data_IF_507946444196
#
_entry.id   IF_507946444196
#
_cell.length_a   1.000
_cell.length_b   1.000
_cell.length_c   1.000
_cell.angle_alpha   90.00
_cell.angle_beta   90.00
_cell.angle_gamma   90.00
#
_symmetry.space_group_name_H-M   'P 1'
#
loop_
_entity.id
_entity.type
_entity.pdbx_description
1 polymer ?
#
# COMPACT_ATOMS: atom_id res chain seq x y z
N UNK A 1 11.98 -0.43 -11.43
CA UNK A 1 12.46 0.65 -12.13
C UNK A 1 11.42 1.41 -12.11
N UNK A 2 10.70 1.63 -12.98
CA UNK A 2 9.55 2.86 -13.38
C UNK A 2 9.15 3.36 -11.95
N UNK A 3 9.20 2.19 -10.83
CA UNK A 3 8.09 2.66 -9.33
C UNK A 3 9.06 3.05 -8.90
N UNK A 4 10.53 3.56 -8.85
CA UNK A 4 11.57 3.40 -8.05
C UNK A 4 12.66 4.59 -8.83
N UNK A 5 13.26 4.11 -9.74
CA UNK A 5 14.48 4.86 -10.24
C UNK A 5 13.84 6.22 -11.26
N UNK A 6 12.80 5.91 -11.74
CA UNK A 6 12.39 6.96 -12.35
C UNK A 6 11.82 8.58 -11.39
N UNK A 7 11.65 8.02 -10.11
CA UNK A 7 10.69 8.88 -9.05
C UNK A 7 12.52 9.41 -8.20
N UNK A 8 13.32 8.88 -8.35
CA UNK A 8 14.66 9.52 -7.96
C UNK A 8 15.03 8.63 -6.72
N UNK A 9 14.23 7.16 -6.68
CA UNK A 9 14.58 6.50 -5.20
C UNK A 9 15.41 5.25 -5.61
N UNK A 10 15.72 4.96 -4.78
CA UNK A 10 17.16 3.61 -4.60
C UNK A 10 16.05 2.64 -4.24
N UNK A 11 15.99 1.87 -5.16
CA UNK A 11 15.12 0.14 -4.60
C UNK A 11 16.04 -0.21 -3.55
N UNK A 12 17.42 -0.12 -3.33
CA UNK A 12 18.97 -0.94 -1.98
C UNK A 12 17.79 -0.54 -0.79
N UNK A 13 17.66 0.88 -0.61
CA UNK A 13 16.70 1.12 0.32
C UNK A 13 15.63 0.51 1.15
N UNK A 14 14.64 -0.26 0.46
CA UNK A 14 13.58 -1.00 0.66
C UNK A 14 14.04 -2.30 0.52
N UNK A 15 13.06 -3.15 1.42
CA UNK A 15 12.68 -4.73 0.75
C UNK A 15 11.54 -4.70 -0.06
N UNK A 16 12.07 -5.87 -0.14
CA UNK A 16 11.14 -6.25 -1.64
C UNK A 16 9.92 -7.04 -0.80
N UNK A 17 8.93 -7.25 -0.79
CA UNK A 17 7.57 -7.69 -0.54
C UNK A 17 6.94 -8.81 -1.34
N UNK A 18 7.15 -9.90 -0.84
CA UNK A 18 6.84 -10.81 -2.00
C UNK A 18 5.51 -11.62 -1.49
N UNK A 19 4.29 -11.40 -2.32
CA UNK A 19 2.60 -12.19 -2.31
C UNK A 19 2.73 -12.89 -3.24
N UNK A 20 1.04 -13.70 -3.27
CA UNK A 20 0.72 -14.47 -4.38
C UNK A 20 1.18 -15.89 -4.09
N UNK A 21 0.65 -16.81 -5.00
CA UNK A 21 1.19 -18.30 -5.12
C UNK A 21 3.03 -18.69 -5.45
N UNK A 22 3.22 -17.98 -6.70
CA UNK A 22 4.81 -18.20 -7.20
C UNK A 22 5.09 -17.02 -7.00
N UNK A 23 5.12 -15.70 -6.03
CA UNK A 23 6.19 -14.41 -6.16
C UNK A 23 7.11 -14.97 -4.96
N UNK A 24 6.66 -15.65 -4.17
CA UNK A 24 7.90 -15.98 -3.24
C UNK A 24 8.67 -17.32 -3.50
N UNK A 25 8.76 -17.74 -4.63
CA UNK A 25 9.60 -18.61 -4.88
C UNK A 25 10.93 -18.18 -6.15
N UNK A 26 10.21 -16.68 -6.29
CA UNK A 26 11.30 -15.96 -7.20
C UNK A 26 11.40 -15.06 -6.19
N UNK A 27 11.64 -14.18 -5.47
CA UNK A 27 11.81 -13.34 -4.61
C UNK A 27 12.90 -12.87 -4.66
N UNK A 28 13.81 -13.74 -3.94
CA UNK A 28 15.02 -13.66 -3.89
C UNK A 28 15.86 -13.08 -4.98
N UNK A 29 15.55 -14.16 -5.99
CA UNK A 29 16.31 -13.88 -6.99
C UNK A 29 15.85 -12.54 -7.86
N UNK A 30 14.90 -12.06 -7.89
CA UNK A 30 14.79 -10.38 -8.25
C UNK A 30 14.95 -9.94 -7.13
N UNK A 31 15.24 -9.84 -6.16
CA UNK A 31 15.82 -9.05 -4.85
C UNK A 31 17.82 -9.18 -5.15
N UNK A 32 18.38 -10.36 -5.58
CA UNK A 32 19.58 -9.91 -6.20
C UNK A 32 19.41 -9.15 -7.54
N UNK A 33 18.75 -9.47 -8.69
CA UNK A 33 18.64 -8.66 -9.49
C UNK A 33 18.44 -7.17 -9.46
N UNK A 34 18.07 -6.94 -8.34
CA UNK A 34 17.78 -5.33 -7.90
C UNK A 34 18.93 -4.64 -6.85
N UNK A 35 20.10 -5.56 -6.31
CA UNK A 35 20.22 -5.67 -5.39
C UNK A 35 19.90 -5.18 -4.08
N UNK A 36 18.42 -5.68 -3.65
CA UNK A 36 17.66 -5.51 -2.64
C UNK A 36 18.39 -6.51 -1.49
N UNK A 37 18.38 -6.18 -0.30
CA UNK A 37 19.36 -7.19 0.86
C UNK A 37 18.27 -7.74 1.78
N UNK A 38 16.79 -7.41 1.53
CA UNK A 38 15.92 -7.90 2.42
C UNK A 38 14.30 -8.40 1.60
N UNK A 39 13.97 -9.22 1.94
CA UNK A 39 12.65 -9.80 1.08
C UNK A 39 11.83 -10.51 2.22
N UNK A 40 10.71 -9.94 2.10
CA UNK A 40 9.60 -10.33 3.17
C UNK A 40 8.81 -11.14 2.28
N UNK A 41 8.35 -12.31 2.94
CA UNK A 41 6.83 -12.93 2.60
C UNK A 41 6.45 -12.72 3.68
N UNK A 42 4.97 -11.87 3.54
CA UNK A 42 3.86 -11.97 4.64
C UNK A 42 2.96 -13.09 5.53
N UNK A 43 2.42 -13.53 6.09
CA UNK A 43 1.75 -14.14 6.14
C UNK A 43 0.47 -14.26 5.25
N UNK A 44 0.02 -15.30 5.20
CA UNK A 44 -0.92 -15.71 4.20
C UNK A 44 -0.21 -15.10 2.74
N UNK A 45 0.40 -15.32 2.44
CA UNK A 45 1.37 -14.48 1.33
C UNK A 45 0.20 -15.03 -0.47
N UNK A 46 -0.16 -16.29 -0.22
CA UNK A 46 -1.11 -17.00 -1.01
C UNK A 46 -2.13 -16.16 -1.60
N UNK A 47 -2.80 -15.77 -0.74
CA UNK A 47 -4.18 -14.97 -0.62
C UNK A 47 -4.17 -13.54 0.20
N UNK A 48 -2.63 -12.94 -0.04
CA UNK A 48 -2.86 -11.88 0.65
C UNK A 48 -3.80 -10.30 0.23
N UNK A 49 -4.03 -10.33 -1.15
CA UNK A 49 -4.95 -9.63 -1.74
C UNK A 49 -6.32 -9.96 -1.05
N UNK A 50 -6.81 -11.06 -0.90
CA UNK A 50 -8.34 -11.49 -0.33
C UNK A 50 -8.25 -10.88 1.08
N UNK A 51 -6.94 -11.22 1.65
CA UNK A 51 -7.34 -11.15 3.28
C UNK A 51 -6.92 -9.11 3.31
N UNK A 52 -6.64 -8.69 2.27
CA UNK A 52 -6.20 -7.25 2.34
C UNK A 52 -7.78 -6.52 2.17
N UNK A 53 -8.36 -7.12 1.39
CA UNK A 53 -9.55 -6.82 1.10
C UNK A 53 -10.99 -6.99 2.06
N UNK A 54 -10.04 -7.68 3.46
CA UNK A 54 -11.35 -8.29 4.18
C UNK A 54 -10.58 -6.97 5.35
N UNK A 55 -9.67 -6.50 5.28
CA UNK A 55 -9.04 -5.69 6.06
C UNK A 55 -8.90 -4.40 5.60
N UNK A 56 -9.67 -3.82 4.70
CA UNK A 56 -9.81 -2.23 3.92
C UNK A 56 -11.18 -1.84 4.48
N UNK A 57 -11.05 -0.63 4.70
CA UNK A 57 -12.29 0.36 5.00
C UNK A 57 -13.21 0.27 3.47
N UNK A 58 -13.98 0.83 3.94
CA UNK A 58 -14.81 1.10 2.82
C UNK A 58 -14.58 3.11 2.55
N UNK A 59 -14.92 3.05 1.11
CA UNK A 59 -14.57 3.85 0.85
C UNK A 59 -15.48 4.30 -0.78
N UNK A 60 -16.60 5.70 -0.22
CA UNK A 60 -17.38 6.19 -1.48
C UNK A 60 -16.64 7.35 -1.57
N UNK A 61 -16.22 7.68 -2.67
CA UNK A 61 -15.91 8.91 -3.66
C UNK A 61 -17.22 9.34 -4.77
N UNK A 62 -17.68 10.97 -4.29
CA UNK A 62 -18.66 10.96 -5.11
C UNK A 62 -18.35 12.47 -5.16
N UNK A 63 -18.42 13.01 -7.05
CA UNK A 63 -18.25 14.13 -7.00
C UNK A 63 -19.39 15.12 -7.65
N UNK A 64 -19.36 16.55 -7.87
CA UNK A 64 -20.85 17.15 -8.23
C UNK A 64 -19.86 18.69 -9.40
N UNK A 65 -19.95 18.44 -10.82
CA UNK A 65 -19.46 19.12 -11.13
C UNK A 65 -20.26 20.77 -10.61
N UNK A 66 -19.32 21.86 -10.33
CA UNK A 66 -19.80 23.09 -9.50
C UNK A 66 -18.27 24.24 -10.51
N UNK A 67 -18.40 24.58 -11.72
CA UNK A 67 -17.31 25.42 -12.59
C UNK A 67 -17.42 26.64 -11.82
N UNK A 68 -16.41 27.66 -11.79
CA UNK A 68 -15.96 29.11 -11.64
C UNK A 68 -15.20 29.13 -10.78
N UNK A 69 -14.84 30.50 -10.84
CA UNK A 69 -13.70 31.12 -10.31
C UNK A 69 -13.73 31.06 -8.98
N UNK A 70 -12.53 30.65 -8.63
CA UNK A 70 -12.09 30.07 -7.16
C UNK A 70 -12.71 31.04 -5.95
N UNK A 71 -12.06 32.37 -6.08
CA UNK A 71 -12.70 33.42 -5.36
C UNK A 71 -13.96 34.54 -5.21
N UNK A 72 -14.47 33.74 -6.28
CA UNK A 72 -16.61 34.26 -6.67
C UNK A 72 -17.43 33.22 -6.50
N UNK A 73 -16.91 31.91 -6.02
CA UNK A 73 -17.42 30.87 -5.36
C UNK A 73 -18.37 31.15 -4.11
N UNK A 74 -19.75 31.08 -4.31
CA UNK A 74 -20.65 31.35 -2.80
C UNK A 74 -20.29 29.84 -1.53
N UNK A 75 -20.27 29.72 -0.67
CA UNK A 75 -19.26 29.29 0.25
C UNK A 75 -20.77 28.61 0.66
N UNK A 76 -21.73 29.34 0.62
CA UNK A 76 -23.17 29.02 1.32
C UNK A 76 -23.61 27.68 0.04
N UNK A 77 -23.70 28.01 -0.76
CA UNK A 77 -24.33 27.34 -2.13
C UNK A 77 -23.13 25.92 -2.10
N UNK A 78 -21.73 25.64 -1.69
CA UNK A 78 -21.20 24.77 -1.91
C UNK A 78 -20.96 23.88 -0.10
N UNK A 79 -21.17 24.49 0.66
CA UNK A 79 -21.89 23.75 1.99
C UNK A 79 -23.24 22.52 1.56
N UNK A 80 -24.03 23.88 0.91
CA UNK A 80 -25.32 23.25 0.67
C UNK A 80 -25.16 21.67 -0.28
N UNK A 81 -23.97 22.04 -1.13
CA UNK A 81 -23.65 20.62 -2.06
C UNK A 81 -22.78 19.86 -1.80
N UNK A 82 -21.91 20.08 -0.63
CA UNK A 82 -21.40 19.18 0.07
C UNK A 82 -21.93 18.57 1.19
N UNK A 83 -23.11 19.13 1.86
CA UNK A 83 -23.57 18.01 2.82
C UNK A 83 -24.68 17.28 2.01
N UNK A 84 -25.40 17.72 1.03
CA UNK A 84 -26.05 16.66 0.02
C UNK A 84 -24.95 15.36 -0.29
N UNK A 85 -24.03 15.80 -1.20
CA UNK A 85 -23.00 14.67 -1.71
C UNK A 85 -22.56 14.14 -0.63
N UNK A 86 -22.23 14.31 0.95
CA UNK A 86 -21.99 13.30 2.30
C UNK A 86 -23.56 12.67 2.34
N UNK A 87 -24.20 13.11 2.71
CA UNK A 87 -25.81 12.29 2.09
C UNK A 87 -26.38 10.93 1.31
N UNK A 88 -25.66 11.22 0.57
CA UNK A 88 -25.41 10.50 -0.79
C UNK A 88 -24.56 9.66 -0.65
N UNK A 89 -23.05 9.50 0.01
CA UNK A 89 -22.35 8.79 0.08
C UNK A 89 -22.87 7.47 1.38
N UNK A 90 -23.29 8.25 2.05
CA UNK A 90 -23.66 7.50 3.54
C UNK A 90 -25.09 6.82 2.72
N UNK A 91 -25.44 7.04 2.23
CA UNK A 91 -26.51 6.26 1.55
C UNK A 91 -26.03 5.09 0.70
N UNK A 92 -25.36 5.31 -0.51
CA UNK A 92 -24.71 4.32 -0.48
C UNK A 92 -23.94 3.63 -0.33
N UNK A 93 -22.86 3.68 0.79
CA UNK A 93 -22.39 2.98 1.85
C UNK A 93 -23.19 1.97 2.35
N UNK A 94 -24.58 2.54 2.53
CA UNK A 94 -25.36 1.66 3.42
C UNK A 94 -25.20 1.31 5.19
N UNK A 95 -24.11 2.18 5.92
CA UNK A 95 -23.53 2.35 6.83
C UNK A 95 -24.38 1.22 7.75
N UNK A 96 -25.92 1.53 8.17
CA UNK A 96 -26.42 0.76 9.24
C UNK A 96 -26.07 -0.60 8.72
N UNK A 97 -26.01 -1.22 7.42
CA UNK A 97 -25.66 -2.59 6.78
C UNK A 97 -24.61 -3.18 7.26
N UNK A 98 -23.55 -2.41 6.97
CA UNK A 98 -21.85 -3.08 6.52
C UNK A 98 -21.14 -2.80 7.46
N UNK A 99 -21.76 -2.64 8.78
CA UNK A 99 -20.59 -3.36 10.22
C UNK A 99 -19.75 -1.95 10.59
N UNK A 100 -19.73 -0.69 9.86
CA UNK A 100 -18.82 0.20 9.98
C UNK A 100 -19.15 0.69 11.16
N UNK A 101 -18.07 0.58 11.55
CA UNK A 101 -18.11 1.30 13.59
C UNK A 101 -17.79 2.49 13.19
N UNK A 102 -16.96 3.34 13.07
CA UNK A 102 -16.89 4.86 12.86
C UNK A 102 -16.91 5.52 11.07
N UNK A 103 -17.28 6.22 10.68
CA UNK A 103 -16.88 7.24 9.53
C UNK A 103 -16.29 8.63 9.78
N UNK A 104 -15.96 9.14 8.38
CA UNK A 104 -15.13 10.10 8.05
C UNK A 104 -15.43 10.69 6.96
N UNK A 105 -15.88 12.13 7.35
CA UNK A 105 -16.55 12.76 5.65
C UNK A 105 -14.94 13.81 5.04
N UNK A 106 -14.32 13.69 4.17
CA UNK A 106 -13.14 14.67 3.67
C UNK A 106 -13.70 15.16 2.24
N UNK A 107 -13.76 16.55 2.12
CA UNK A 107 -13.84 17.55 1.27
C UNK A 107 -12.67 17.92 0.54
N UNK A 108 -12.90 17.62 -1.33
CA UNK A 108 -11.74 18.44 -1.99
C UNK A 108 -12.37 19.12 -3.31
N UNK A 109 -11.48 20.11 -4.05
CA UNK A 109 -12.09 20.37 -5.16
C UNK A 109 -11.17 20.07 -6.10
N UNK A 110 -11.60 20.05 -7.56
CA UNK A 110 -10.70 19.75 -8.61
C UNK A 110 -10.30 21.34 -9.35
N UNK A 111 -8.92 21.96 -8.84
CA UNK A 111 -8.60 23.19 -8.93
C UNK A 111 -7.58 22.79 -10.37
N UNK A 112 -7.94 24.51 -11.09
CA UNK A 112 -6.63 24.53 -12.56
C UNK A 112 -6.49 25.64 -12.47
N UNK A 113 -5.43 26.35 -12.81
CA UNK A 113 -5.28 27.79 -13.61
C UNK A 113 -6.41 28.23 -14.92
N UNK A 114 -7.20 29.17 -14.98
CA UNK A 114 -8.35 29.75 -15.30
C UNK A 114 -7.69 29.25 -16.94
N UNK A 115 -8.44 28.79 -18.20
CA UNK A 115 -8.28 27.92 -19.11
C UNK A 115 -7.46 26.70 -19.81
N UNK A 116 -6.97 26.32 -18.74
CA UNK A 116 -5.56 25.20 -18.53
C UNK A 116 -7.08 23.82 -18.57
N UNK A 117 -6.57 22.85 -19.40
CA UNK A 117 -7.41 21.11 -18.78
C UNK A 117 -7.13 20.06 -17.62
N UNK A 118 -5.81 20.47 -17.69
CA UNK A 118 -5.67 20.10 -16.33
C UNK A 118 -6.02 20.54 -14.80
N UNK A 119 -6.55 19.42 -14.33
CA UNK A 119 -7.08 20.03 -12.71
C UNK A 119 -5.80 18.76 -11.33
N UNK A 120 -6.22 19.57 -10.41
CA UNK A 120 -5.31 18.93 -9.30
C UNK A 120 -6.50 18.83 -8.76
N UNK A 121 -6.60 17.92 -7.86
CA UNK A 121 -7.36 17.55 -6.85
C UNK A 121 -6.54 17.83 -5.31
N UNK A 122 -7.33 19.12 -4.43
CA UNK A 122 -7.01 19.94 -3.41
C UNK A 122 -7.80 19.53 -2.23
N UNK A 123 -7.41 19.20 -1.23
CA UNK A 123 -8.07 19.05 -0.06
C UNK A 123 -8.33 20.34 0.87
N UNK A 124 -9.85 20.33 0.64
CA UNK A 124 -10.85 21.55 1.50
C UNK A 124 -11.05 21.45 2.78
N UNK A 125 -10.77 22.02 3.80
CA UNK A 125 -11.06 21.57 5.63
C UNK A 125 -12.58 21.99 5.88
N UNK A 126 -13.29 23.59 5.22
CA UNK A 126 -14.21 24.16 5.33
C UNK A 126 -14.20 24.79 4.37
N UNK A 127 -15.43 25.77 4.19
CA UNK A 127 -16.29 26.81 3.34
C UNK A 127 -16.16 27.87 4.46
N UNK A 128 -15.54 28.25 5.56
CA UNK A 128 -15.22 29.45 6.73
C UNK A 128 -14.56 30.60 5.80
N UNK A 129 -14.28 31.73 6.25
CA UNK A 129 -13.67 32.80 5.88
C UNK A 129 -12.23 32.39 5.57
N UNK A 130 -11.59 32.66 4.69
CA UNK A 130 -10.40 32.40 4.12
C UNK A 130 -10.40 31.29 3.06
N UNK A 131 -11.12 30.74 2.83
CA UNK A 131 -11.35 28.92 2.45
C UNK A 131 -10.43 29.11 1.15
N UNK A 132 -11.27 30.17 0.01
CA UNK A 132 -10.61 30.77 -1.41
C UNK A 132 -8.73 30.76 -0.99
N UNK A 133 -8.53 31.71 -0.44
CA UNK A 133 -6.83 32.06 0.09
C UNK A 133 -6.36 30.46 -0.09
N UNK A 134 -6.83 29.83 0.98
CA UNK A 134 -6.38 28.87 1.75
C UNK A 134 -6.26 27.44 0.45
N UNK A 135 -7.55 27.47 -0.18
CA UNK A 135 -7.50 26.51 -0.96
C UNK A 135 -6.86 26.82 -2.44
N UNK A 136 -6.35 28.00 -2.80
CA UNK A 136 -5.59 28.38 -3.72
C UNK A 136 -3.72 28.27 -3.19
N UNK A 137 -3.61 28.90 -2.23
CA UNK A 137 -2.30 28.91 -1.93
C UNK A 137 -1.45 26.88 -1.87
N UNK A 138 -2.84 26.31 -1.39
CA UNK A 138 -2.44 25.10 -1.08
C UNK A 138 -2.36 24.40 -2.88
N UNK A 139 -3.17 24.79 -3.57
CA UNK A 139 -3.06 24.49 -5.19
C UNK A 139 -1.81 24.27 -6.17
N UNK A 140 -1.38 25.73 -5.66
CA UNK A 140 0.38 26.38 -6.04
C UNK A 140 0.57 25.53 -5.51
N UNK A 141 1.15 25.73 -4.53
CA UNK A 141 1.87 24.49 -3.33
C UNK A 141 2.47 22.97 -4.36
N UNK A 142 1.16 22.72 -4.17
CA UNK A 142 0.73 21.24 -5.05
C UNK A 142 1.20 21.10 -6.97
N UNK A 143 0.86 22.61 -7.32
CA UNK A 143 0.90 22.51 -8.68
C UNK A 143 2.73 23.04 -8.63
N UNK A 144 3.41 23.52 -7.82
CA UNK A 144 4.92 23.38 -7.92
C UNK A 144 5.92 21.89 -7.73
N UNK A 145 5.06 21.31 -6.65
CA UNK A 145 5.77 19.99 -6.56
C UNK A 145 5.30 19.65 -7.66
N UNK A 146 4.24 19.01 -8.17
CA UNK A 146 4.36 18.27 -9.52
C UNK A 146 4.70 18.99 -11.04
N UNK A 147 5.14 20.30 -11.10
CA UNK A 147 5.43 20.79 -12.66
C UNK A 147 6.83 21.58 -12.43
N UNK A 148 7.09 21.45 -11.31
CA UNK A 148 8.71 22.54 -10.86
C UNK A 148 8.38 24.14 -11.16
N UNK A 149 6.80 24.30 -11.60
CA UNK A 149 6.76 25.76 -11.62
C UNK A 149 5.35 26.13 -10.93
N UNK A 150 4.80 27.49 -10.36
CA UNK A 150 3.52 27.76 -10.20
C UNK A 150 3.54 29.68 -10.73
N UNK A 151 2.53 29.82 -11.18
CA UNK A 151 2.12 31.45 -11.61
C UNK A 151 1.07 31.76 -10.07
N UNK A 152 1.46 32.51 -8.92
CA UNK A 152 0.19 33.02 -8.09
C UNK A 152 -0.12 33.66 -8.02
N UNK A 153 0.27 34.74 -9.18
CA UNK A 153 -1.24 35.89 -9.70
C UNK A 153 -2.13 35.24 -11.08
N UNK A 154 -1.84 34.29 -11.48
CA UNK A 154 -3.20 33.37 -12.37
C UNK A 154 -4.08 33.29 -11.35
N UNK A 155 -5.20 33.41 -12.39
CA UNK A 155 -6.68 33.05 -11.69
C UNK A 155 -6.61 31.36 -11.66
N UNK A 156 -7.41 30.61 -10.47
CA UNK A 156 -7.58 29.68 -10.53
C UNK A 156 -9.43 29.42 -10.59
N UNK A 157 -10.16 28.58 -11.10
CA UNK A 157 -10.94 28.11 -11.21
C UNK A 157 -11.64 26.77 -10.37
N UNK A 158 -12.27 26.39 -9.76
CA UNK A 158 -12.51 25.06 -9.28
C UNK A 158 -13.53 24.08 -10.79
N UNK A 159 -13.42 23.15 -10.44
CA UNK A 159 -14.16 22.11 -11.79
C UNK A 159 -15.64 21.81 -11.19
N UNK A 160 -14.90 20.56 -9.96
CA UNK A 160 -15.37 20.10 -9.56
C UNK A 160 -15.62 20.13 -7.49
N UNK A 161 -16.38 20.15 -6.98
CA UNK A 161 -16.20 19.28 -5.94
C UNK A 161 -16.58 18.13 -4.87
N UNK A 162 -15.84 17.57 -4.88
CA UNK A 162 -15.44 16.11 -3.98
C UNK A 162 -15.46 15.35 -2.03
N UNK A 163 -16.38 14.61 -2.43
CA UNK A 163 -16.88 14.08 -1.02
C UNK A 163 -15.99 12.83 -1.30
N UNK A 164 -15.38 12.76 -0.09
CA UNK A 164 -14.90 11.07 0.11
C UNK A 164 -15.32 10.58 1.33
N UNK A 165 -16.35 9.43 1.46
CA UNK A 165 -16.28 8.94 3.10
C UNK A 165 -15.45 7.60 3.35
N UNK A 166 -15.21 7.43 4.08
CA UNK A 166 -14.46 6.83 4.80
C UNK A 166 -15.25 6.33 5.72
N UNK A 167 -15.39 4.32 5.87
CA UNK A 167 -15.99 3.99 6.89
C UNK A 167 -15.66 3.09 7.34
N UNK A 168 -14.75 3.04 8.52
CA UNK A 168 -13.98 2.18 9.16
C UNK A 168 -14.79 1.01 9.97
N UNK A 169 -13.70 0.08 9.59
CA UNK A 169 -14.94 -1.81 10.13
C UNK A 169 -13.51 -2.14 11.15
N UNK A 170 -14.15 -2.51 12.04
CA UNK A 170 -13.16 -2.95 13.31
C UNK A 170 -12.26 -4.22 12.34
N UNK A 171 -10.83 -4.44 12.41
CA UNK A 171 -10.25 -5.19 11.67
C UNK A 171 -9.93 -5.87 12.88
N UNK A 172 -9.69 -7.61 11.85
CA UNK A 172 -9.17 -8.59 12.95
C UNK A 172 -7.83 -8.99 13.20
N UNK A 173 -7.71 -9.07 14.51
CA UNK A 173 -6.65 -8.89 15.34
C UNK A 173 -5.59 -10.30 14.18
N UNK A 174 -4.27 -10.04 13.89
CA UNK A 174 -3.72 -11.29 13.95
C UNK A 174 -3.48 -12.01 14.70
N UNK A 175 -3.52 -13.20 14.82
CA UNK A 175 -2.80 -14.21 15.05
C UNK A 175 -1.65 -13.95 15.66
N UNK A 176 -0.99 -14.05 16.57
CA UNK A 176 0.84 -13.98 16.49
C UNK A 176 1.05 -15.81 15.96
N UNK A 177 1.51 -16.21 15.37
CA UNK A 177 2.59 -17.15 15.25
C UNK A 177 2.63 -17.78 16.28
N UNK A 178 2.40 -19.24 16.29
CA UNK A 178 2.94 -20.46 17.69
C UNK A 178 3.88 -20.52 17.13
N UNK A 179 4.87 -19.83 18.33
CA UNK A 179 6.45 -20.37 17.68
C UNK A 179 6.64 -22.09 18.73
N UNK A 180 6.76 -22.56 17.33
CA UNK A 180 7.21 -23.95 17.42
C UNK A 180 8.80 -24.17 18.54
N UNK A 181 9.28 -25.00 19.27
CA UNK A 181 10.41 -24.50 19.53
C UNK A 181 11.45 -25.89 18.76
N UNK A 182 11.14 -25.88 17.87
CA UNK A 182 12.35 -26.60 16.73
C UNK A 182 11.71 -26.58 14.79
N UNK A 183 12.54 -25.91 14.07
CA UNK A 183 12.22 -26.24 12.81
C UNK A 183 12.96 -27.19 12.62
N UNK A 184 11.88 -28.51 12.39
CA UNK A 184 12.07 -29.59 11.27
C UNK A 184 11.82 -29.57 9.61
N UNK A 185 12.68 -30.01 9.07
CA UNK A 185 12.07 -30.47 7.75
C UNK A 185 11.07 -31.73 7.21
N UNK A 186 10.41 -31.25 7.01
CA UNK A 186 9.12 -32.66 6.55
C UNK A 186 9.65 -33.53 5.53
N UNK A 187 10.53 -32.89 4.40
CA UNK A 187 11.21 -33.63 3.31
C UNK A 187 12.41 -33.42 2.90
N UNK A 188 12.95 -33.84 2.34
CA UNK A 188 14.05 -33.10 1.24
C UNK A 188 13.56 -33.67 -0.27
N UNK A 189 14.03 -32.31 -1.10
CA UNK A 189 13.63 -32.54 -2.83
C UNK A 189 14.82 -32.41 -3.60
N UNK A 190 15.24 -32.43 -4.46
CA UNK A 190 15.81 -31.83 -5.91
C UNK A 190 15.48 -30.18 -5.97
N UNK A 191 16.50 -30.08 -5.82
CA UNK A 191 16.05 -28.10 -6.42
C UNK A 191 17.12 -27.47 -7.33
N UNK A 192 16.65 -26.62 -8.45
CA UNK A 192 17.49 -25.97 -9.54
C UNK A 192 18.17 -25.04 -8.40
N UNK A 193 19.58 -25.04 -8.55
CA UNK A 193 20.16 -23.99 -7.95
C UNK A 193 20.69 -22.76 -8.53
N UNK A 194 19.92 -23.07 -10.15
CA UNK A 194 20.59 -22.08 -11.22
C UNK A 194 22.18 -22.82 -12.14
N UNK A 195 22.53 -23.46 -11.70
CA UNK A 195 23.85 -24.37 -11.92
C UNK A 195 23.52 -26.25 -11.78
N UNK A 196 23.27 -26.30 -10.84
CA UNK A 196 23.04 -27.94 -10.35
C UNK A 196 21.72 -28.03 -9.65
N UNK A 197 21.41 -29.75 -9.45
CA UNK A 197 20.46 -30.25 -8.51
C UNK A 197 21.56 -29.99 -7.22
N UNK A 198 20.32 -29.89 -5.76
CA UNK A 198 20.58 -29.84 -4.92
C UNK A 198 19.95 -29.97 -4.04
N UNK A 199 19.95 -30.96 -2.88
CA UNK A 199 18.96 -31.73 -2.14
C UNK A 199 19.09 -30.67 -0.66
N UNK A 200 17.40 -30.36 -0.88
CA UNK A 200 16.74 -28.90 -0.09
C UNK A 200 15.78 -29.51 0.57
N UNK A 201 16.30 -29.27 1.57
CA UNK A 201 15.19 -29.06 2.94
C UNK A 201 13.96 -28.22 2.74
N UNK A 202 12.68 -29.10 3.15
CA UNK A 202 11.08 -28.50 2.97
C UNK A 202 10.88 -28.12 4.18
N UNK A 203 10.21 -27.43 4.68
CA UNK A 203 9.65 -26.71 5.81
C UNK A 203 8.43 -26.85 5.54
N UNK A 204 6.76 -26.90 6.44
CA UNK A 204 6.34 -25.85 6.47
C UNK A 204 6.04 -24.89 7.71
N UNK A 205 5.30 -23.49 6.77
CA UNK A 205 5.65 -22.26 7.63
C UNK A 205 4.74 -22.37 9.04
N UNK A 206 4.02 -23.61 9.42
CA UNK A 206 3.04 -23.51 10.64
C UNK A 206 4.24 -24.63 11.58
N UNK A 207 5.14 -24.82 11.20
CA UNK A 207 6.08 -25.81 11.37
C UNK A 207 7.59 -24.51 12.27
N UNK A 208 7.89 -23.72 11.95
CA UNK A 208 9.01 -22.74 11.54
C UNK A 208 9.12 -22.59 13.49
N UNK A 209 10.70 -22.10 13.67
CA UNK A 209 10.37 -21.33 15.26
C UNK A 209 10.90 -20.13 14.51
N UNK A 210 10.63 -19.30 16.17
CA UNK A 210 11.47 -17.79 15.42
C UNK A 210 13.19 -17.69 15.97
N UNK A 211 13.31 -18.91 16.77
CA UNK A 211 14.41 -18.87 18.18
C UNK A 211 15.52 -19.22 16.61
N UNK A 212 15.41 -19.60 15.52
CA UNK A 212 17.11 -19.72 14.70
C UNK A 212 16.45 -19.64 13.09
N UNK A 213 17.88 -18.79 12.62
CA UNK A 213 17.30 -18.73 11.13
C UNK A 213 17.54 -20.35 10.44
N UNK A 214 17.03 -20.31 9.89
CA UNK A 214 17.50 -21.57 8.75
C UNK A 214 18.01 -20.82 7.08
N UNK A 215 18.91 -21.89 7.19
CA UNK A 215 20.14 -21.26 6.34
C UNK A 215 19.61 -21.96 4.32
N UNK A 216 19.44 -21.42 3.60
CA UNK A 216 18.96 -21.89 2.24
C UNK A 216 20.31 -22.64 1.85
N UNK A 217 20.29 -23.69 0.70
CA UNK A 217 19.16 -23.55 0.06
C UNK A 217 17.76 -24.81 1.18
N UNK A 218 17.03 -24.21 0.96
CA UNK A 218 15.72 -24.07 1.54
C UNK A 218 14.16 -24.26 1.48
N UNK A 219 13.18 -24.22 1.30
CA UNK A 219 12.21 -24.59 0.83
C UNK A 219 10.70 -23.91 2.04
N UNK A 220 10.04 -23.29 1.95
CA UNK A 220 8.99 -22.85 3.14
C UNK A 220 7.43 -23.37 1.83
N UNK A 221 6.65 -24.29 2.27
CA UNK A 221 5.53 -24.55 1.66
C UNK A 221 4.25 -24.23 2.84
N UNK A 222 3.05 -23.52 1.99
CA UNK A 222 2.16 -23.50 2.42
C UNK A 222 0.70 -24.02 1.54
N UNK A 223 -0.03 -23.98 2.15
CA UNK A 223 -1.61 -23.84 1.28
C UNK A 223 -1.23 -23.73 0.22
N UNK A 224 -1.10 -22.45 -0.06
CA UNK A 224 -1.11 -21.81 -1.37
C UNK A 224 -0.04 -20.24 -2.00
N UNK A 225 1.49 -20.84 -1.21
CA UNK A 225 2.44 -20.46 -1.62
C UNK A 225 3.74 -21.18 -1.33
N UNK A 226 4.37 -21.06 -2.17
CA UNK A 226 5.63 -21.45 -1.81
C UNK A 226 6.98 -20.71 -2.08
N UNK A 227 7.53 -20.50 -1.11
CA UNK A 227 9.17 -19.80 -0.59
C UNK A 227 10.48 -20.44 -0.89
N UNK A 228 11.23 -20.41 -1.97
CA UNK A 228 12.12 -20.44 -1.83
C UNK A 228 13.51 -19.82 -1.35
N UNK A 229 14.38 -20.73 -0.82
CA UNK A 229 15.55 -19.56 -0.34
C UNK A 229 17.04 -20.06 -0.82
N UNK A 230 17.62 -19.63 -1.47
CA UNK A 230 18.72 -19.76 -2.26
C UNK A 230 20.22 -20.19 -1.33
N UNK A 231 21.05 -20.41 -1.59
CA UNK A 231 22.64 -20.33 -1.26
C UNK A 231 22.85 -19.26 -0.74
N UNK A 232 23.54 -18.80 0.25
CA UNK A 232 24.07 -17.77 0.87
C UNK A 232 22.93 -16.24 0.95
N UNK A 233 21.78 -16.89 1.32
CA UNK A 233 20.62 -16.42 2.17
C UNK A 233 19.92 -17.32 3.33
N UNK A 234 19.16 -16.56 4.32
CA UNK A 234 18.79 -17.68 5.50
C UNK A 234 17.32 -16.56 5.89
N UNK A 235 16.47 -17.35 6.37
CA UNK A 235 14.97 -16.89 6.48
C UNK A 235 14.90 -16.88 8.35
N UNK A 236 14.49 -15.71 8.77
CA UNK A 236 13.99 -15.89 9.62
C UNK A 236 12.37 -15.88 10.11
N UNK A 237 11.26 -16.26 11.04
CA UNK A 237 10.29 -16.33 11.42
C UNK A 237 10.15 -14.69 11.78
N UNK A 238 9.47 -14.03 11.78
CA UNK A 238 8.73 -12.74 12.70
C UNK A 238 7.93 -12.91 13.30
N UNK A 239 8.33 -12.63 14.38
CA UNK A 239 6.78 -12.76 15.83
C UNK A 239 5.32 -12.55 14.72
N UNK A 240 4.78 -11.69 14.15
CA UNK A 240 3.89 -11.96 13.30
C UNK A 240 3.83 -12.67 12.72
N UNK A 241 4.69 -13.63 12.46
CA UNK A 241 4.30 -14.97 11.35
C UNK A 241 4.85 -14.51 9.59
N UNK A 242 5.81 -13.63 9.27
CA UNK A 242 5.92 -13.06 8.31
C UNK A 242 7.64 -13.74 8.18
N UNK A 243 7.89 -13.89 7.04
CA UNK A 243 9.44 -14.81 6.97
C UNK A 243 10.35 -13.65 6.47
N UNK A 244 11.19 -13.38 7.18
CA UNK A 244 12.18 -12.38 6.47
C UNK A 244 13.31 -12.77 6.02
N UNK A 245 13.66 -12.87 4.74
CA UNK A 245 15.08 -13.57 4.05
C UNK A 245 16.21 -12.22 3.91
N UNK A 246 17.30 -12.36 4.16
CA UNK A 246 18.22 -11.87 4.18
C UNK A 246 19.48 -12.53 4.10
N UNK A 247 20.44 -11.94 3.47
CA UNK A 247 21.41 -12.70 3.13
C UNK A 247 22.43 -12.98 4.56
N UNK A 248 22.65 -14.08 4.54
CA UNK A 248 23.79 -15.15 5.01
C UNK A 248 24.93 -14.07 5.65
N UNK A 249 25.21 -14.07 6.73
CA UNK A 249 26.25 -13.60 7.57
C UNK A 249 28.07 -14.18 7.00
N UNK A 250 27.67 -15.33 6.50
CA UNK A 250 29.32 -16.23 6.09
C UNK A 250 28.98 -16.45 4.68
N UNK A 251 28.53 -15.69 3.71
CA UNK A 251 28.37 -15.53 2.58
C UNK A 251 29.92 -14.33 1.54
N UNK A 252 30.28 -13.83 2.77
CA UNK A 252 31.47 -12.83 2.52
C UNK A 252 33.11 -13.62 2.35
N UNK A 253 33.08 -14.61 2.34
CA UNK A 253 34.65 -15.24 2.75
C UNK A 253 34.39 -16.45 1.15
#
# INVERSE_FOLDING_TARGET
RELTVFRGLDPRDYALMAFGGAGPLHAVALAEELEISTVVVPAHAGVLSAWGMLQADYRVDLSASHSGLLGSLDPILLHSLSEKLSNDAKTTLSIEKTGVSSHEVSLAADLRYLGQEYTLTISIANFEEGWQEASKKNFDDAYLIRFGHCNEEETVEMVNLRVTLLGYIQRMDHESAKATQNSSPISREQSWSGNDWVDTPVYRRDSLSSDAPIDGPSMVLEPDATTYIPHGWQLRLHERGHLLITKSENSER
#
